data_IF_736580332651
#
_entry.id   IF_736580332651
#
_cell.length_a   1.000
_cell.length_b   1.000
_cell.length_c   1.000
_cell.angle_alpha   90.00
_cell.angle_beta   90.00
_cell.angle_gamma   90.00
#
_symmetry.space_group_name_H-M   'P 1'
#
loop_
_entity.id
_entity.type
_entity.pdbx_description
1 polymer ?
#
# COMPACT_ATOMS: atom_id res chain seq x y z
N UNK A 1 -7.95 30.42 -43.41
CA UNK A 1 -8.84 30.88 -42.13
C UNK A 1 -10.52 30.75 -43.41
N UNK A 2 -11.37 30.17 -43.07
CA UNK A 2 -12.30 30.67 -43.33
C UNK A 2 -13.32 30.14 -45.14
N UNK A 3 -12.17 28.65 -45.41
CA UNK A 3 -14.06 28.43 -46.53
C UNK A 3 -13.76 26.85 -47.06
N UNK A 4 -13.63 25.97 -45.90
CA UNK A 4 -13.52 24.69 -45.50
C UNK A 4 -14.52 24.28 -44.67
N UNK A 5 -15.39 24.73 -43.89
CA UNK A 5 -16.35 24.39 -42.66
C UNK A 5 -17.99 24.84 -43.21
N UNK A 6 -18.23 25.11 -44.03
CA UNK A 6 -19.57 25.65 -44.23
C UNK A 6 -20.10 24.46 -44.94
N UNK A 7 -19.85 23.37 -45.46
CA UNK A 7 -20.23 22.52 -46.78
C UNK A 7 -20.94 21.74 -45.83
N UNK A 8 -21.22 21.58 -44.57
CA UNK A 8 -22.15 20.06 -43.86
C UNK A 8 -22.95 20.92 -43.68
N UNK A 9 -23.25 22.13 -43.07
CA UNK A 9 -24.53 22.37 -42.11
C UNK A 9 -25.92 22.63 -43.02
N UNK A 10 -25.74 22.88 -44.30
CA UNK A 10 -27.22 23.50 -45.55
C UNK A 10 -27.69 21.87 -45.92
N UNK A 11 -27.52 20.96 -45.08
CA UNK A 11 -28.68 19.76 -45.77
C UNK A 11 -29.50 19.33 -45.08
N UNK A 12 -30.33 19.86 -43.73
CA UNK A 12 -31.54 19.91 -43.66
C UNK A 12 -32.71 20.43 -43.78
N UNK A 13 -33.30 20.17 -45.39
CA UNK A 13 -35.10 20.79 -45.32
C UNK A 13 -35.09 20.33 -46.86
N UNK A 14 -35.58 19.35 -46.52
CA UNK A 14 -36.92 18.99 -47.16
C UNK A 14 -37.51 17.66 -47.38
N UNK A 15 -38.65 17.32 -46.32
CA UNK A 15 -39.14 15.91 -46.50
C UNK A 15 -39.01 14.15 -46.12
N UNK A 16 -40.73 14.41 -45.63
CA UNK A 16 -41.21 13.10 -44.40
C UNK A 16 -41.04 12.76 -43.33
N UNK A 17 -41.78 12.91 -42.60
CA UNK A 17 -41.78 11.84 -41.58
C UNK A 17 -42.60 10.68 -41.40
N UNK A 18 -41.47 10.05 -40.87
CA UNK A 18 -42.37 9.15 -40.35
C UNK A 18 -41.62 8.34 -38.43
N UNK A 19 -42.58 8.23 -38.07
CA UNK A 19 -42.07 8.15 -36.39
C UNK A 19 -41.32 7.22 -36.32
N UNK A 20 -40.01 7.73 -35.67
CA UNK A 20 -39.17 6.19 -34.64
C UNK A 20 -38.58 6.90 -33.67
N UNK A 21 -39.92 5.76 -32.95
CA UNK A 21 -39.74 5.84 -31.38
C UNK A 21 -38.68 5.86 -30.54
N UNK A 22 -38.50 6.37 -29.46
CA UNK A 22 -37.08 7.13 -28.92
C UNK A 22 -37.13 5.82 -27.86
N UNK A 23 -36.22 4.92 -27.84
CA UNK A 23 -35.61 3.66 -27.08
C UNK A 23 -34.28 4.59 -26.48
N UNK A 24 -34.49 5.36 -25.86
CA UNK A 24 -33.61 5.96 -24.84
C UNK A 24 -33.18 4.74 -23.52
N UNK A 25 -32.17 3.81 -24.03
CA UNK A 25 -31.03 3.34 -23.58
C UNK A 25 -30.57 3.73 -22.53
N UNK A 26 -30.57 3.78 -21.08
CA UNK A 26 -29.90 4.55 -20.09
C UNK A 26 -28.21 3.99 -20.67
N UNK A 27 -27.25 5.62 -20.72
CA UNK A 27 -26.35 5.77 -21.02
C UNK A 27 -26.28 5.38 -19.28
N UNK A 28 -24.98 4.07 -19.63
CA UNK A 28 -24.38 3.62 -18.12
C UNK A 28 -23.52 4.94 -17.59
N UNK A 29 -23.65 5.46 -16.49
CA UNK A 29 -24.02 6.53 -15.35
C UNK A 29 -22.23 5.97 -14.89
N UNK A 30 -21.53 6.90 -15.79
CA UNK A 30 -19.53 6.71 -15.43
C UNK A 30 -19.81 6.24 -13.77
N UNK A 31 -19.40 5.39 -13.06
CA UNK A 31 -19.23 5.50 -11.56
C UNK A 31 -18.54 5.50 -11.15
N UNK A 32 -19.08 7.19 -10.52
CA UNK A 32 -17.92 7.92 -9.75
C UNK A 32 -17.48 6.82 -8.80
N UNK A 33 -15.80 6.61 -9.19
CA UNK A 33 -14.74 6.09 -8.40
C UNK A 33 -14.95 6.54 -7.04
N UNK A 34 -15.49 5.65 -5.93
CA UNK A 34 -15.49 6.44 -4.60
C UNK A 34 -14.36 6.64 -4.02
N UNK A 35 -14.10 8.04 -3.64
CA UNK A 35 -12.67 8.58 -2.94
C UNK A 35 -12.04 7.36 -1.86
N UNK A 36 -11.03 7.05 -2.20
CA UNK A 36 -10.69 6.16 -0.62
C UNK A 36 -10.77 7.01 0.51
N UNK A 37 -11.30 6.75 2.19
CA UNK A 37 -10.85 7.30 2.99
C UNK A 37 -9.71 7.54 3.28
N UNK A 38 -9.49 8.29 4.56
CA UNK A 38 -8.14 8.69 4.96
C UNK A 38 -7.72 7.87 5.97
N UNK A 39 -6.69 7.22 6.37
CA UNK A 39 -6.32 6.19 7.86
C UNK A 39 -6.06 7.42 8.33
N UNK A 40 -6.90 7.17 9.65
CA UNK A 40 -6.24 8.09 11.00
C UNK A 40 -4.94 7.90 11.35
N UNK A 41 -4.31 6.75 10.96
CA UNK A 41 -2.95 6.62 11.57
C UNK A 41 -1.53 7.31 10.41
N UNK A 42 -1.72 7.09 9.42
CA UNK A 42 -0.72 7.47 8.59
C UNK A 42 -1.63 8.76 7.87
N UNK A 43 -2.24 9.09 7.77
CA UNK A 43 -3.14 10.81 6.81
C UNK A 43 -3.39 10.00 5.47
N UNK A 44 -3.06 8.95 5.15
CA UNK A 44 -3.19 8.70 3.69
C UNK A 44 -4.25 7.93 3.02
N UNK A 45 -4.74 8.74 1.92
CA UNK A 45 -6.06 7.78 1.28
C UNK A 45 -5.74 6.68 0.48
N UNK A 46 -6.32 5.75 1.50
CA UNK A 46 -6.40 4.20 1.40
C UNK A 46 -7.29 3.15 1.93
N UNK A 47 -7.51 2.08 1.24
CA UNK A 47 -8.79 1.44 1.59
C UNK A 47 -8.17 1.30 2.97
N UNK A 48 -9.38 1.26 4.25
CA UNK A 48 -9.29 0.34 5.42
C UNK A 48 -8.89 -0.91 5.40
N UNK A 49 -8.58 -1.29 5.97
CA UNK A 49 -8.52 -2.56 6.84
C UNK A 49 -9.74 -3.79 6.47
N UNK A 50 -10.62 -3.06 7.35
CA UNK A 50 -12.06 -3.48 7.22
C UNK A 50 -13.16 -2.29 7.42
N UNK A 51 -14.34 -2.47 6.94
CA UNK A 51 -15.49 -1.32 7.45
C UNK A 51 -15.80 -0.63 8.37
N UNK A 52 -15.21 -1.33 9.70
CA UNK A 52 -15.16 -0.80 11.18
C UNK A 52 -13.90 -0.18 11.18
N UNK A 53 -12.94 -0.55 10.54
CA UNK A 53 -11.48 0.33 10.99
C UNK A 53 -11.29 1.60 10.25
N UNK A 54 -10.33 2.37 11.93
CA UNK A 54 -10.26 3.58 11.13
C UNK A 54 -8.99 3.69 10.40
N UNK A 55 -8.42 2.56 10.26
CA UNK A 55 -7.00 2.67 10.08
C UNK A 55 -6.37 1.91 8.66
N UNK A 56 -5.43 2.02 7.84
CA UNK A 56 -5.22 1.08 6.63
C UNK A 56 -5.01 0.04 7.02
N UNK A 57 -4.97 -0.92 5.38
CA UNK A 57 -4.07 -2.30 6.02
C UNK A 57 -2.68 -2.16 6.29
N UNK A 58 -2.16 -1.17 5.95
CA UNK A 58 -0.50 -1.23 5.99
C UNK A 58 -0.04 -0.65 7.59
N UNK A 59 -1.39 -0.36 7.99
CA UNK A 59 -1.28 0.16 9.74
C UNK A 59 -1.45 -0.63 10.50
N UNK A 60 -2.45 -1.82 10.26
CA UNK A 60 -2.81 -2.57 11.13
C UNK A 60 -1.49 -3.93 11.09
N UNK A 61 -1.13 -4.00 9.52
CA UNK A 61 0.06 -5.08 9.46
C UNK A 61 1.16 -4.44 10.37
N UNK A 62 1.69 -3.35 10.51
CA UNK A 62 2.41 -2.62 11.53
C UNK A 62 2.31 -2.63 12.63
N UNK A 63 1.25 -2.41 13.51
CA UNK A 63 0.75 -2.43 15.09
C UNK A 63 0.86 -4.14 15.63
N UNK A 64 0.88 -5.22 14.29
CA UNK A 64 1.19 -6.48 15.29
C UNK A 64 2.77 -6.94 14.62
N UNK A 65 3.48 -6.00 13.87
CA UNK A 65 5.32 -6.12 14.22
C UNK A 65 5.82 -6.55 15.77
N UNK A 66 6.57 -7.33 16.19
CA UNK A 66 7.59 -6.98 17.17
C UNK A 66 7.97 -5.70 17.50
N UNK A 67 7.90 -4.92 19.09
CA UNK A 67 8.62 -4.02 19.15
C UNK A 67 9.72 -4.40 20.04
N UNK A 68 10.63 -3.04 19.95
CA UNK A 68 11.94 -3.57 20.69
C UNK A 68 11.65 -3.37 22.52
N UNK A 69 10.46 -2.59 22.89
CA UNK A 69 10.35 -2.16 24.43
C UNK A 69 10.91 -1.01 24.61
N UNK A 70 11.97 -0.18 23.98
CA UNK A 70 12.34 0.73 23.85
C UNK A 70 11.85 1.74 22.85
N UNK A 71 11.22 2.73 23.91
CA UNK A 71 10.29 3.91 23.16
C UNK A 71 11.11 4.91 22.00
N UNK A 72 12.71 4.89 22.27
CA UNK A 72 13.08 6.08 21.22
C UNK A 72 13.49 4.49 19.95
N UNK A 73 13.47 3.23 20.28
CA UNK A 73 14.21 2.67 19.38
C UNK A 73 12.84 2.76 18.26
N UNK A 74 11.58 1.69 18.82
CA UNK A 74 10.69 1.67 18.21
C UNK A 74 9.62 3.25 17.66
N UNK A 75 10.04 4.11 17.91
CA UNK A 75 9.49 5.77 17.22
C UNK A 75 10.51 5.89 16.26
N UNK A 76 11.98 5.58 16.01
CA UNK A 76 12.76 5.49 14.94
C UNK A 76 12.07 4.55 13.96
N UNK A 77 11.75 3.51 14.71
CA UNK A 77 11.09 2.18 13.42
C UNK A 77 9.94 2.36 13.17
N UNK A 78 9.15 3.15 13.75
CA UNK A 78 7.46 3.64 13.40
C UNK A 78 8.04 4.67 12.30
N UNK A 79 8.66 5.72 12.30
CA UNK A 79 8.90 6.63 11.58
C UNK A 79 9.31 6.49 10.04
N UNK A 80 10.42 5.72 9.92
CA UNK A 80 10.99 5.50 9.33
C UNK A 80 10.08 4.60 8.21
N UNK A 81 9.26 3.48 8.89
CA UNK A 81 8.20 2.81 7.78
C UNK A 81 7.16 4.05 7.72
N UNK A 82 6.56 4.80 8.30
CA UNK A 82 5.57 5.75 7.94
C UNK A 82 5.80 6.64 6.96
N UNK A 83 7.44 7.18 6.33
CA UNK A 83 8.08 7.92 6.14
C UNK A 83 8.13 7.07 4.45
N UNK A 84 8.53 5.58 4.63
CA UNK A 84 8.56 5.01 3.30
C UNK A 84 7.16 4.95 2.52
N UNK A 85 6.02 4.44 3.44
CA UNK A 85 4.48 4.47 3.32
C UNK A 85 4.25 5.75 1.94
N UNK A 86 4.61 6.91 2.28
CA UNK A 86 4.49 7.78 1.60
C UNK A 86 5.15 7.88 0.26
N UNK A 87 6.55 7.44 0.28
CA UNK A 87 7.18 7.16 -0.94
C UNK A 87 7.36 5.79 -2.24
N UNK A 88 5.96 5.08 -1.36
CA UNK A 88 6.00 3.98 -2.16
C UNK A 88 7.47 2.70 -2.48
N UNK A 89 7.87 3.24 -1.78
CA UNK A 89 9.53 1.76 -1.56
C UNK A 89 9.38 0.55 -0.60
N UNK A 90 9.60 -0.34 -1.31
CA UNK A 90 9.11 -1.50 -0.70
C UNK A 90 10.06 -2.61 0.33
N UNK A 91 11.24 -1.51 0.50
CA UNK A 91 12.21 -2.00 1.81
C UNK A 91 11.49 -1.13 3.24
N UNK A 92 11.19 -1.94 4.10
CA UNK A 92 10.61 -1.58 5.62
C UNK A 92 11.82 -2.16 6.30
N UNK A 93 12.03 -0.81 7.39
CA UNK A 93 12.73 -1.12 8.72
C UNK A 93 12.23 -2.57 9.54
N UNK A 94 12.51 -3.31 9.70
CA UNK A 94 12.28 -4.81 10.89
C UNK A 94 12.60 -4.45 11.81
N UNK A 95 12.63 -4.61 13.00
CA UNK A 95 13.11 -4.68 14.23
C UNK A 95 12.79 -6.36 14.52
N UNK A 96 14.13 -7.08 14.81
CA UNK A 96 14.22 -8.55 15.08
C UNK A 96 15.13 -8.56 16.56
N UNK A 97 13.79 -9.03 17.54
CA UNK A 97 14.38 -9.88 18.86
C UNK A 97 15.75 -10.49 18.79
N UNK A 98 16.15 -10.38 19.72
CA UNK A 98 17.81 -11.22 20.15
C UNK A 98 18.02 -12.46 20.42
N UNK A 99 16.74 -12.61 20.86
CA UNK A 99 16.52 -14.42 20.62
C UNK A 99 16.11 -14.87 19.52
N UNK A 100 16.03 -14.24 18.12
CA UNK A 100 15.78 -14.81 16.98
C UNK A 100 17.78 -14.92 16.07
N UNK A 101 18.27 -14.80 16.62
CA UNK A 101 19.66 -15.53 16.63
C UNK A 101 20.22 -16.04 16.81
N UNK A 102 21.17 -16.24 16.77
CA UNK A 102 21.87 -18.42 16.89
C UNK A 102 23.60 -18.36 16.39
N UNK A 103 24.49 -19.00 16.56
CA UNK A 103 25.55 -19.04 16.21
C UNK A 103 26.13 -17.44 16.11
N UNK A 104 25.87 -17.08 17.63
CA UNK A 104 26.48 -15.72 17.69
C UNK A 104 28.20 -15.52 18.26
N UNK A 105 28.75 -15.15 17.27
CA UNK A 105 30.34 -15.30 17.19
C UNK A 105 30.67 -13.66 17.62
N UNK A 106 31.41 -13.34 18.51
CA UNK A 106 32.57 -12.13 18.12
C UNK A 106 33.27 -11.86 16.94
N UNK A 107 32.93 -10.82 16.67
CA UNK A 107 33.98 -10.38 14.85
C UNK A 107 34.93 -9.35 15.87
N UNK A 108 34.69 -7.87 15.68
CA UNK A 108 35.95 -7.26 16.39
C UNK A 108 35.09 -6.27 17.58
N UNK A 109 35.60 -5.15 18.78
CA UNK A 109 35.07 -4.14 19.32
C UNK A 109 35.64 -3.10 19.01
N UNK A 110 35.18 -1.80 18.34
CA UNK A 110 35.63 -0.31 18.45
C UNK A 110 35.64 0.45 19.86
N UNK A 111 35.46 1.77 19.12
CA UNK A 111 35.50 2.68 20.94
C UNK A 111 34.14 2.91 20.54
N UNK A 112 32.63 2.41 20.24
CA UNK A 112 31.62 2.74 19.84
C UNK A 112 30.82 1.31 20.47
N UNK A 113 31.38 0.20 19.78
CA UNK A 113 30.44 -0.46 19.84
C UNK A 113 31.47 -2.10 19.61
N UNK A 114 30.62 -3.20 19.65
CA UNK A 114 30.88 -4.20 19.73
C UNK A 114 30.16 -5.01 18.62
N UNK A 115 30.73 -5.47 17.46
CA UNK A 115 30.20 -6.03 16.47
C UNK A 115 30.45 -7.73 16.50
N UNK A 116 28.79 -8.30 16.23
CA UNK A 116 28.87 -10.14 16.21
C UNK A 116 28.36 -10.35 14.61
N UNK A 117 29.11 -11.40 14.54
CA UNK A 117 28.21 -12.70 13.34
C UNK A 117 26.89 -13.11 14.08
N UNK A 118 25.87 -13.57 13.23
CA UNK A 118 24.83 -14.13 13.86
C UNK A 118 24.30 -14.52 12.68
N UNK A 119 23.73 -16.03 12.78
CA UNK A 119 22.53 -16.77 12.04
C UNK A 119 21.13 -16.21 12.33
N UNK A 120 19.91 -15.90 11.78
CA UNK A 120 19.52 -15.21 11.70
C UNK A 120 18.10 -16.54 11.71
N UNK A 121 17.40 -17.22 12.41
CA UNK A 121 16.73 -18.74 12.88
C UNK A 121 15.53 -18.42 11.61
N UNK A 122 14.54 -17.03 11.43
CA UNK A 122 13.31 -17.11 10.76
C UNK A 122 13.64 -16.59 9.10
N UNK A 123 15.17 -15.90 9.54
CA UNK A 123 15.35 -14.64 8.37
C UNK A 123 14.32 -13.87 7.64
N UNK A 124 14.75 -12.57 6.65
CA UNK A 124 13.67 -12.09 6.10
C UNK A 124 12.15 -12.33 6.19
N UNK A 125 11.60 -11.10 6.56
CA UNK A 125 10.27 -11.02 5.99
C UNK A 125 10.17 -11.25 4.82
N UNK A 126 8.90 -12.38 4.49
CA UNK A 126 8.31 -12.57 2.85
C UNK A 126 7.64 -11.53 2.54
N UNK A 127 5.90 -12.76 2.03
CA UNK A 127 5.04 -11.58 1.41
C UNK A 127 3.66 -12.35 3.01
N UNK A 128 3.14 -11.22 2.73
CA UNK A 128 1.87 -11.41 3.58
C UNK A 128 1.01 -12.13 3.68
N UNK A 129 0.59 -13.36 4.53
CA UNK A 129 -0.49 -14.24 4.11
C UNK A 129 -1.62 -14.12 5.08
N UNK A 130 -2.53 -13.32 4.15
CA UNK A 130 -3.93 -13.18 4.97
C UNK A 130 -4.98 -14.20 5.21
N UNK A 131 -4.23 -15.10 5.57
CA UNK A 131 -5.05 -15.85 6.69
C UNK A 131 -4.48 -16.24 7.71
N UNK A 132 -3.32 -16.27 8.02
CA UNK A 132 -2.51 -16.37 9.10
C UNK A 132 -2.52 -14.89 10.02
N UNK A 133 -3.04 -13.65 8.96
CA UNK A 133 -2.80 -12.62 9.64
C UNK A 133 -1.46 -12.20 10.01
N UNK A 134 -0.13 -12.89 9.13
CA UNK A 134 0.90 -12.80 9.31
C UNK A 134 2.40 -12.66 8.35
N UNK A 135 3.51 -12.08 8.79
CA UNK A 135 4.25 -12.25 7.81
C UNK A 135 4.44 -12.99 7.11
N UNK A 136 5.27 -13.82 6.38
CA UNK A 136 6.06 -15.08 6.01
C UNK A 136 7.37 -14.88 5.98
N UNK A 137 8.24 -16.02 6.23
CA UNK A 137 9.61 -15.96 6.60
C UNK A 137 10.03 -16.65 5.68
N UNK A 138 11.58 -16.36 4.98
CA UNK A 138 12.34 -16.79 3.93
C UNK A 138 13.24 -17.46 4.58
N UNK A 139 13.65 -18.07 5.87
CA UNK A 139 14.43 -18.74 6.37
C UNK A 139 13.64 -19.85 6.16
N UNK A 140 11.95 -20.51 6.19
CA UNK A 140 11.13 -21.41 5.79
C UNK A 140 11.16 -22.16 5.09
N UNK A 141 12.18 -21.72 3.82
CA UNK A 141 12.40 -23.13 2.51
C UNK A 141 12.67 -23.93 3.17
N UNK A 142 11.95 -25.32 3.79
CA UNK A 142 12.89 -26.75 3.68
C UNK A 142 13.02 -27.16 2.14
#
# INVERSE_FOLDING_TARGET
ITQHYEKQINTIQHDDAESVKENKSPIPLVSRRKKNPRCKKCNIRRPHYDENSNQCKDCYRASLRALSGNKLIDDFIESTQTFYRRCRHDKKLEFIPYKQFTNIEYLAKGGFSVIYKATWIDGPISRWNPKRQKYGRKGNYD
#
